data_IF_629778924183
#
_entry.id   IF_629778924183
#
_cell.length_a   1.000
_cell.length_b   1.000
_cell.length_c   1.000
_cell.angle_alpha   90.00
_cell.angle_beta   90.00
_cell.angle_gamma   90.00
#
_symmetry.space_group_name_H-M   'P 1'
#
loop_
_entity.id
_entity.type
_entity.pdbx_description
1 polymer ?
#
# COMPACT_ATOMS: atom_id res chain seq x y z
N UNK A 1 -60.79 39.87 -32.08
CA UNK A 1 -61.40 38.15 -31.53
C UNK A 1 -60.80 38.61 -30.33
N UNK A 2 -61.91 38.71 -29.17
CA UNK A 2 -60.79 38.70 -27.56
C UNK A 2 -60.60 37.36 -27.14
N UNK A 3 -59.63 37.15 -26.09
CA UNK A 3 -58.87 35.79 -25.99
C UNK A 3 -60.03 35.42 -24.75
N UNK A 4 -59.44 34.16 -24.53
CA UNK A 4 -60.00 32.84 -23.36
C UNK A 4 -58.92 33.15 -22.74
N UNK A 5 -59.57 33.59 -21.65
CA UNK A 5 -58.72 33.64 -20.20
C UNK A 5 -59.18 32.15 -19.41
N UNK A 6 -57.75 31.78 -18.47
CA UNK A 6 -58.21 31.03 -17.41
C UNK A 6 -56.60 30.54 -16.85
N UNK A 7 -56.94 31.16 -15.36
CA UNK A 7 -56.13 31.53 -14.19
C UNK A 7 -55.24 29.96 -13.94
N UNK A 8 -54.21 29.55 -13.69
CA UNK A 8 -53.59 28.77 -12.12
C UNK A 8 -52.32 29.58 -11.55
N UNK A 9 -52.24 30.25 -11.06
CA UNK A 9 -50.78 30.61 -10.21
C UNK A 9 -50.02 29.55 -9.97
N UNK A 10 -49.43 29.51 -10.17
CA UNK A 10 -47.55 28.98 -8.86
C UNK A 10 -46.43 29.69 -9.03
N UNK A 11 -46.50 30.86 -8.14
CA UNK A 11 -45.56 31.36 -7.50
C UNK A 11 -44.49 30.52 -6.58
N UNK A 12 -43.15 30.26 -7.25
CA UNK A 12 -41.79 30.28 -6.28
C UNK A 12 -40.87 30.57 -7.08
N UNK A 13 -39.85 31.76 -6.51
CA UNK A 13 -39.06 31.84 -7.20
C UNK A 13 -37.58 31.45 -6.12
N UNK A 14 -36.65 31.36 -6.74
CA UNK A 14 -35.35 30.70 -6.10
C UNK A 14 -34.55 31.27 -7.18
N UNK A 15 -34.03 32.73 -6.97
CA UNK A 15 -32.87 33.53 -6.61
C UNK A 15 -31.38 33.10 -7.55
N UNK A 16 -30.99 33.72 -8.41
CA UNK A 16 -29.81 34.31 -9.13
C UNK A 16 -28.46 34.03 -7.87
N UNK A 17 -27.60 34.21 -8.38
CA UNK A 17 -26.17 34.61 -7.91
C UNK A 17 -25.38 33.87 -7.66
N UNK A 18 -23.92 33.53 -8.19
CA UNK A 18 -22.47 34.10 -7.90
C UNK A 18 -21.67 33.58 -8.65
N UNK A 19 -20.81 33.96 -9.46
CA UNK A 19 -19.57 34.06 -10.27
C UNK A 19 -18.53 33.40 -9.45
N UNK A 20 -18.13 32.25 -9.37
CA UNK A 20 -16.65 31.94 -9.06
C UNK A 20 -16.27 30.83 -9.74
N UNK A 21 -15.19 31.37 -10.85
CA UNK A 21 -14.37 30.43 -11.38
C UNK A 21 -13.35 29.98 -10.13
N UNK A 22 -13.76 28.86 -9.63
CA UNK A 22 -12.76 27.45 -8.84
C UNK A 22 -11.99 27.29 -9.58
N UNK A 23 -10.68 27.62 -9.86
CA UNK A 23 -9.42 27.31 -10.03
C UNK A 23 -9.13 25.77 -9.42
N UNK A 24 -9.32 24.80 -9.78
CA UNK A 24 -9.06 23.78 -9.22
C UNK A 24 -7.37 23.87 -9.73
N UNK A 25 -7.07 24.11 -8.42
CA UNK A 25 -5.31 24.46 -8.24
C UNK A 25 -5.39 22.05 -8.24
N UNK A 26 -4.93 21.85 -9.38
CA UNK A 26 -4.11 20.40 -9.10
C UNK A 26 -3.26 20.57 -8.18
N UNK A 27 -3.32 20.26 -6.91
CA UNK A 27 -2.15 19.76 -5.93
C UNK A 27 -1.41 18.59 -6.43
N UNK A 28 -0.53 18.88 -6.87
CA UNK A 28 0.59 17.52 -7.37
C UNK A 28 1.10 16.67 -6.22
N UNK A 29 0.23 15.46 -6.01
CA UNK A 29 0.42 14.47 -4.92
C UNK A 29 2.15 14.30 -5.40
N UNK A 30 2.86 15.31 -4.80
CA UNK A 30 4.79 14.22 -4.47
C UNK A 30 4.56 13.45 -3.50
N UNK A 31 4.00 12.23 -3.93
CA UNK A 31 4.40 10.62 -2.94
C UNK A 31 5.83 11.05 -3.13
N UNK A 32 6.06 11.15 -1.85
CA UNK A 32 8.05 11.15 -1.46
C UNK A 32 8.01 9.89 -1.42
N UNK A 33 8.96 9.40 -2.42
CA UNK A 33 9.74 7.62 -3.04
C UNK A 33 10.01 7.05 -1.52
N UNK A 34 10.55 7.40 -0.43
CA UNK A 34 10.60 6.77 0.96
C UNK A 34 8.58 6.40 0.94
N UNK A 35 7.51 6.49 0.59
CA UNK A 35 6.54 5.36 0.92
C UNK A 35 6.13 4.26 0.44
N UNK A 36 7.04 3.66 -0.63
CA UNK A 36 7.31 2.61 -1.05
C UNK A 36 7.77 1.00 -1.29
N UNK A 37 8.26 1.15 -0.28
CA UNK A 37 8.98 -0.47 0.58
C UNK A 37 7.63 -0.80 1.41
N UNK A 38 7.58 -2.23 1.46
CA UNK A 38 7.34 -3.06 1.95
C UNK A 38 8.31 -3.75 2.89
N UNK A 39 7.97 -3.68 4.38
CA UNK A 39 8.28 -4.66 5.16
C UNK A 39 8.20 -5.73 4.78
N UNK A 40 9.22 -6.92 4.32
CA UNK A 40 8.80 -8.59 4.78
C UNK A 40 9.37 -8.77 5.51
N UNK A 41 10.23 -8.57 6.89
CA UNK A 41 10.60 -8.95 8.17
C UNK A 41 9.84 -7.76 9.49
N UNK A 42 9.36 -8.85 10.16
CA UNK A 42 8.66 -7.99 11.45
C UNK A 42 9.77 -7.92 12.53
N UNK A 43 10.96 -8.09 12.50
CA UNK A 43 11.94 -8.14 13.66
C UNK A 43 11.90 -9.42 14.95
N UNK A 44 10.86 -9.62 14.22
CA UNK A 44 10.26 -10.92 15.81
C UNK A 44 10.51 -12.66 15.67
N UNK A 45 10.22 -12.68 13.81
CA UNK A 45 9.31 -14.15 13.71
C UNK A 45 10.20 -14.27 12.14
N UNK A 46 10.22 -15.27 11.84
CA UNK A 46 10.17 -16.11 10.76
C UNK A 46 9.29 -16.08 10.00
N UNK A 47 8.08 -15.59 10.15
CA UNK A 47 6.47 -16.06 9.91
C UNK A 47 6.84 -15.09 8.23
N UNK A 48 6.41 -15.96 6.97
CA UNK A 48 6.68 -15.53 5.85
C UNK A 48 7.99 -16.21 5.54
N UNK A 49 8.65 -16.96 6.02
CA UNK A 49 10.39 -17.43 5.64
C UNK A 49 9.93 -19.10 5.81
N UNK A 50 10.84 -19.52 4.69
CA UNK A 50 10.93 -20.92 4.85
C UNK A 50 12.05 -21.35 4.83
N UNK A 51 13.04 -22.50 5.06
CA UNK A 51 13.91 -23.10 5.26
C UNK A 51 14.05 -23.91 4.28
N UNK A 52 15.33 -24.21 3.29
CA UNK A 52 15.38 -24.84 1.95
C UNK A 52 16.42 -25.43 2.04
N UNK A 53 16.72 -26.74 1.85
CA UNK A 53 15.63 -27.74 2.43
C UNK A 53 14.92 -27.65 3.53
N UNK A 54 14.04 -28.17 4.18
CA UNK A 54 13.21 -28.20 5.48
C UNK A 54 14.13 -28.33 6.62
N UNK A 55 14.86 -29.28 6.37
CA UNK A 55 15.92 -30.01 7.41
C UNK A 55 16.49 -29.09 7.59
N UNK A 56 16.94 -27.78 7.01
CA UNK A 56 17.99 -27.14 7.72
C UNK A 56 17.32 -25.87 8.51
N UNK A 57 15.97 -26.03 8.41
CA UNK A 57 15.80 -24.78 9.56
C UNK A 57 16.31 -24.91 11.19
N UNK A 58 16.63 -26.01 11.43
CA UNK A 58 17.46 -25.44 12.73
C UNK A 58 18.68 -24.79 12.44
N UNK A 59 18.91 -24.45 11.44
CA UNK A 59 20.03 -23.01 10.82
C UNK A 59 19.48 -22.20 10.91
N UNK A 60 18.63 -21.13 11.27
CA UNK A 60 18.40 -20.03 10.74
C UNK A 60 17.10 -20.20 12.42
N UNK A 61 16.91 -18.38 13.00
CA UNK A 61 16.39 -17.95 14.35
C UNK A 61 16.38 -16.77 13.81
N UNK A 62 15.77 -15.82 14.89
CA UNK A 62 15.16 -14.39 15.00
C UNK A 62 15.90 -14.41 16.11
N UNK A 63 16.91 -13.45 16.00
CA UNK A 63 18.13 -12.94 17.61
C UNK A 63 18.32 -11.75 17.20
N UNK A 64 17.68 -11.03 18.88
CA UNK A 64 18.30 -9.35 18.53
C UNK A 64 17.60 -8.77 17.68
N UNK A 65 16.27 -8.99 17.08
CA UNK A 65 15.62 -8.20 15.64
C UNK A 65 16.44 -8.44 14.62
N UNK A 66 17.58 -9.64 14.50
CA UNK A 66 17.63 -10.14 12.86
C UNK A 66 17.35 -11.53 12.61
N UNK A 67 17.26 -11.82 11.84
CA UNK A 67 17.15 -13.72 10.90
C UNK A 67 18.92 -13.12 11.36
N UNK A 68 19.06 -14.45 11.51
CA UNK A 68 20.42 -15.35 12.64
C UNK A 68 20.57 -16.86 11.04
N UNK A 69 21.36 -17.23 10.62
CA UNK A 69 21.80 -17.85 10.07
C UNK A 69 23.28 -18.80 10.91
N UNK A 70 23.01 -19.97 11.05
CA UNK A 70 24.43 -20.57 12.07
C UNK A 70 24.07 -22.09 10.88
N UNK A 71 25.49 -21.77 10.04
CA UNK A 71 25.73 -22.97 9.00
C UNK A 71 26.43 -24.54 9.73
N UNK A 72 26.47 -24.34 10.67
CA UNK A 72 26.81 -25.44 11.77
C UNK A 72 25.70 -26.39 12.10
N UNK A 73 24.98 -25.63 11.90
CA UNK A 73 23.06 -26.34 12.24
C UNK A 73 23.00 -27.08 11.16
N UNK A 74 23.46 -26.99 9.87
CA UNK A 74 22.57 -27.30 8.25
C UNK A 74 23.11 -26.22 7.57
N UNK A 75 23.25 -26.38 6.05
CA UNK A 75 23.30 -25.86 5.11
C UNK A 75 22.46 -25.88 4.61
N UNK A 76 21.58 -24.42 4.26
CA UNK A 76 20.46 -24.48 3.42
C UNK A 76 20.38 -23.05 2.76
N UNK A 77 18.90 -22.73 2.75
CA UNK A 77 18.79 -20.95 2.43
C UNK A 77 17.32 -20.69 3.09
N UNK A 78 17.33 -19.86 3.46
CA UNK A 78 16.07 -19.12 4.06
C UNK A 78 15.35 -17.86 3.02
N UNK A 79 13.97 -18.68 2.82
CA UNK A 79 13.45 -18.04 1.16
C UNK A 79 11.84 -17.59 1.51
N UNK A 80 11.53 -15.90 1.18
CA UNK A 80 10.56 -15.45 1.59
C UNK A 80 9.69 -16.39 0.80
N UNK A 81 8.49 -16.56 1.63
CA UNK A 81 7.21 -17.49 0.93
C UNK A 81 5.56 -16.62 0.92
N UNK A 82 5.68 -15.77 1.36
CA UNK A 82 4.27 -14.86 1.63
C UNK A 82 3.58 -15.11 0.40
N UNK A 83 4.64 -13.84 -0.64
CA UNK A 83 5.00 -14.25 -2.31
C UNK A 83 5.55 -14.98 -2.69
N UNK A 84 5.31 -15.95 -3.88
CA UNK A 84 6.15 -16.19 -4.68
C UNK A 84 6.24 -15.46 -5.87
N UNK A 85 5.35 -15.20 -6.35
CA UNK A 85 5.27 -14.84 -8.18
C UNK A 85 5.61 -13.00 -7.55
N UNK A 86 6.84 -12.88 -7.17
CA UNK A 86 7.52 -11.60 -6.89
C UNK A 86 8.42 -11.60 -8.34
N UNK A 87 8.37 -10.29 -9.26
CA UNK A 87 9.19 -9.87 -9.98
C UNK A 87 9.67 -8.70 -9.65
N UNK A 88 10.75 -8.01 -10.43
CA UNK A 88 10.37 -6.74 -11.04
C UNK A 88 10.40 -5.86 -8.97
N UNK A 89 11.69 -6.06 -8.88
CA UNK A 89 11.92 -5.77 -7.02
C UNK A 89 12.86 -4.95 -6.73
N UNK A 90 12.95 -4.24 -5.93
CA UNK A 90 14.12 -3.42 -5.10
C UNK A 90 14.25 -3.88 -3.91
N UNK A 91 15.11 -4.26 -3.27
CA UNK A 91 15.67 -4.96 -1.79
C UNK A 91 16.32 -4.24 -1.40
N UNK A 92 15.92 -3.59 0.01
CA UNK A 92 16.44 -2.81 1.08
C UNK A 92 17.00 -4.22 1.95
N UNK A 93 18.40 -4.12 2.31
CA UNK A 93 18.24 -4.68 4.01
C UNK A 93 20.37 -4.36 4.11
N UNK A 94 19.81 -4.75 5.75
CA UNK A 94 21.72 -4.71 6.39
C UNK A 94 22.33 -5.85 6.58
N UNK A 95 23.16 -6.07 6.84
CA UNK A 95 23.84 -7.51 6.97
C UNK A 95 25.25 -6.90 8.08
N UNK A 96 25.60 -8.40 8.83
CA UNK A 96 26.79 -8.09 9.19
C UNK A 96 27.13 -9.95 9.84
#
# INVERSE_FOLDING_TARGET
MHPIRSNLLWLTAVLLGCSKVLTLAQAEDTKTLNDSFVSIFDGKSLNGWEATPSESAQAWEVKNGHIVGNGDKGRGYLTYNKNKDIADLELKFSYR
#
